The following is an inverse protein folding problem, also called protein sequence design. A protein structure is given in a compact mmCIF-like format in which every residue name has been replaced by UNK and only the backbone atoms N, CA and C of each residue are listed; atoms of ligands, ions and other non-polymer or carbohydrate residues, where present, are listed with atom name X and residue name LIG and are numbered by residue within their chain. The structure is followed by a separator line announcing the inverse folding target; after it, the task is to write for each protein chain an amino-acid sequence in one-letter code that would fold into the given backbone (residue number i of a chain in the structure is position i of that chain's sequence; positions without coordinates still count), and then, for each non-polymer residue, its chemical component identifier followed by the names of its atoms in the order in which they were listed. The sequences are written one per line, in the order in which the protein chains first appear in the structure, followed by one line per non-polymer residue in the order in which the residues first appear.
data_IF_968024373589
#
_entry.id   IF_968024373589
#
_cell.length_a   1.000
_cell.length_b   1.000
_cell.length_c   1.000
_cell.angle_alpha   90.00
_cell.angle_beta   90.00
_cell.angle_gamma   90.00
#
_symmetry.space_group_name_H-M   'P 1'
#
loop_
_entity.id
_entity.type
_entity.pdbx_description
1 polymer ?
#
# COMPACT_ATOMS: atom_id res chain seq x y z
N UNK A 1 10.40 -23.24 24.09
CA UNK A 1 10.21 -24.41 23.45
C UNK A 1 9.57 -24.39 22.20
N UNK A 2 10.61 -24.65 21.25
CA UNK A 2 11.38 -26.41 20.85
C UNK A 2 11.59 -25.31 19.48
N UNK A 3 12.56 -26.29 18.76
CA UNK A 3 13.33 -26.53 17.84
C UNK A 3 12.18 -26.84 16.55
N UNK A 4 12.32 -27.05 14.72
CA UNK A 4 13.52 -26.83 14.40
C UNK A 4 13.75 -27.34 13.25
N UNK A 5 14.81 -26.93 11.99
CA UNK A 5 15.21 -27.64 10.66
C UNK A 5 15.05 -27.06 9.09
N UNK A 6 15.61 -26.35 8.67
CA UNK A 6 15.30 -26.04 6.87
C UNK A 6 15.63 -27.02 6.50
N UNK A 7 14.98 -26.88 4.84
CA UNK A 7 14.86 -27.65 3.80
C UNK A 7 15.01 -26.77 2.58
N UNK A 8 15.83 -26.97 1.77
CA UNK A 8 16.05 -26.11 0.31
C UNK A 8 15.74 -24.67 0.00
N UNK A 9 16.34 -23.81 0.42
CA UNK A 9 17.38 -23.31 -0.16
C UNK A 9 17.11 -22.33 -1.75
N UNK A 10 15.98 -21.53 -1.15
CA UNK A 10 16.49 -20.08 -1.49
C UNK A 10 14.98 -19.19 -1.41
N UNK A 11 15.35 -18.05 -0.36
CA UNK A 11 14.04 -17.16 0.07
C UNK A 11 14.98 -16.29 -1.02
N UNK A 12 14.22 -16.20 -1.91
CA UNK A 12 14.59 -14.78 -2.93
C UNK A 12 14.32 -13.92 -2.09
N UNK A 13 15.02 -13.09 -1.63
CA UNK A 13 14.73 -11.76 -0.98
C UNK A 13 13.98 -10.93 -1.61
N UNK A 14 12.94 -10.22 -0.80
CA UNK A 14 12.11 -9.11 -0.90
C UNK A 14 11.30 -9.06 0.03
N UNK A 15 12.29 -8.71 0.62
CA UNK A 15 12.40 -7.52 1.63
C UNK A 15 12.93 -6.31 1.11
N UNK A 16 12.21 -5.43 0.23
CA UNK A 16 13.05 -4.85 -0.77
C UNK A 16 11.69 -3.62 -1.57
N UNK A 17 11.48 -3.16 -1.05
CA UNK A 17 11.14 -1.31 -1.66
C UNK A 17 9.85 -1.51 -2.58
N UNK A 18 8.71 -1.54 -1.69
CA UNK A 18 7.68 -0.96 -2.39
C UNK A 18 7.47 0.70 -2.44
N UNK A 19 8.42 1.25 -1.47
CA UNK A 19 8.79 2.46 -1.88
C UNK A 19 9.38 3.02 -2.44
N UNK A 20 9.87 1.62 -3.34
CA UNK A 20 10.76 2.27 -4.55
C UNK A 20 9.39 2.39 -5.98
N UNK A 21 8.51 1.31 -5.49
CA UNK A 21 7.52 1.94 -6.88
C UNK A 21 6.77 3.18 -7.00
N UNK A 22 6.39 3.56 -5.93
CA UNK A 22 5.69 4.79 -5.30
C UNK A 22 6.71 6.14 -6.35
N UNK A 23 7.80 5.67 -6.57
CA UNK A 23 8.76 6.86 -6.88
C UNK A 23 8.82 6.71 -9.18
N UNK A 24 8.12 5.42 -9.13
CA UNK A 24 8.06 5.76 -10.55
C UNK A 24 7.01 6.13 -11.35
N UNK A 25 5.97 6.91 -10.25
CA UNK A 25 5.21 7.68 -11.14
C UNK A 25 5.83 8.73 -11.77
N UNK A 26 6.21 8.81 -12.66
CA UNK A 26 6.40 10.32 -13.77
C UNK A 26 5.37 11.70 -13.05
N UNK A 27 6.11 11.95 -12.45
CA UNK A 27 5.77 13.05 -11.83
C UNK A 27 6.25 14.36 -13.29
N UNK A 28 4.41 14.69 -13.49
CA UNK A 28 4.88 15.82 -15.12
C UNK A 28 5.47 17.00 -14.69
N UNK A 29 6.86 16.51 -14.99
CA UNK A 29 8.02 17.77 -14.55
C UNK A 29 7.62 18.89 -15.63
N UNK A 30 6.44 20.08 -15.17
CA UNK A 30 6.07 21.31 -15.69
C UNK A 30 7.73 22.09 -15.75
N UNK A 31 8.64 22.01 -16.45
CA UNK A 31 9.93 22.69 -16.80
C UNK A 31 9.39 23.98 -17.57
N UNK A 32 8.91 25.45 -17.19
CA UNK A 32 8.77 26.67 -17.60
C UNK A 32 10.25 27.16 -17.44
N UNK A 33 11.30 26.88 -18.41
CA UNK A 33 12.55 28.39 -18.05
C UNK A 33 12.12 29.25 -17.93
N UNK A 34 12.13 29.65 -16.59
CA UNK A 34 11.69 31.63 -16.25
C UNK A 34 13.46 32.24 -16.54
N UNK A 35 13.61 33.24 -17.50
CA UNK A 35 15.30 33.59 -17.77
C UNK A 35 15.55 33.70 -16.47
N UNK A 36 17.07 33.94 -15.87
CA UNK A 36 18.07 34.51 -15.42
C UNK A 36 17.98 36.01 -15.53
N UNK A 37 17.72 36.95 -14.25
CA UNK A 37 18.66 38.28 -14.38
C UNK A 37 18.32 38.70 -12.87
N UNK A 38 19.46 39.23 -12.37
CA UNK A 38 19.48 40.31 -11.62
C UNK A 38 18.87 39.91 -9.67
N UNK A 39 20.09 39.83 -8.88
CA UNK A 39 20.34 40.14 -7.61
C UNK A 39 19.80 40.02 -6.43
N UNK A 40 20.15 39.13 -5.59
CA UNK A 40 20.20 39.71 -4.20
C UNK A 40 19.57 40.28 -3.36
N UNK A 41 18.07 39.52 -2.52
CA UNK A 41 17.98 39.66 -1.19
C UNK A 41 16.80 38.86 -0.68
N UNK A 42 17.67 38.53 0.66
CA UNK A 42 16.63 37.41 1.51
C UNK A 42 16.90 36.39 1.79
N UNK A 43 17.91 35.76 2.86
CA UNK A 43 17.68 33.87 3.31
C UNK A 43 15.76 34.30 3.40
N UNK A 44 15.83 32.71 2.53
CA UNK A 44 14.30 32.33 2.08
C UNK A 44 13.86 31.60 3.98
N UNK A 45 13.18 32.77 4.28
CA UNK A 45 11.70 31.91 5.71
C UNK A 45 11.71 30.75 5.10
N UNK A 46 11.62 29.47 5.40
CA UNK A 46 10.86 28.23 4.96
C UNK A 46 9.41 28.68 4.58
N UNK A 47 9.32 28.14 3.64
CA UNK A 47 8.03 28.25 3.66
C UNK A 47 6.63 27.35 4.99
N UNK A 48 6.16 27.92 6.07
CA UNK A 48 5.45 27.58 6.69
C UNK A 48 4.39 26.44 5.51
N UNK A 49 4.74 25.27 5.72
CA UNK A 49 3.57 24.12 4.77
C UNK A 49 1.90 24.54 5.21
N UNK A 50 1.54 25.21 4.22
CA UNK A 50 0.36 25.40 4.34
C UNK A 50 -0.59 24.44 4.58
N UNK A 51 -1.15 24.28 5.64
CA UNK A 51 -1.98 22.35 5.93
C UNK A 51 -2.98 22.07 4.77
N UNK A 52 -2.40 20.82 4.01
CA UNK A 52 -3.18 20.73 3.02
C UNK A 52 -4.75 19.96 3.09
N UNK A 53 -5.66 20.39 2.77
CA UNK A 53 -6.99 20.09 2.68
C UNK A 53 -6.99 18.73 1.78
N UNK A 54 -8.30 18.10 2.55
CA UNK A 54 -8.61 17.09 1.66
C UNK A 54 -9.06 17.25 0.68
N UNK A 55 -9.09 17.00 -0.84
CA UNK A 55 -9.58 17.44 -1.85
C UNK A 55 -11.08 16.67 -1.78
N UNK A 56 -12.16 16.75 -2.59
CA UNK A 56 -13.68 16.13 -2.18
C UNK A 56 -13.73 14.59 -3.51
N UNK A 57 -12.38 14.33 -4.11
CA UNK A 57 -12.12 12.78 -4.58
C UNK A 57 -11.72 12.25 -3.62
N UNK A 58 -10.70 13.04 -2.30
CA UNK A 58 -10.09 11.91 -1.06
C UNK A 58 -11.03 11.40 -0.25
N UNK A 59 -12.14 13.49 0.19
CA UNK A 59 -12.67 12.56 0.87
C UNK A 59 -13.76 11.61 0.70
N UNK A 60 -14.02 11.07 -0.41
CA UNK A 60 -15.14 10.26 -0.81
C UNK A 60 -14.38 9.24 -0.62
N UNK A 61 -12.92 9.01 -1.13
CA UNK A 61 -12.40 8.02 -0.69
C UNK A 61 -11.99 7.59 0.49
N UNK A 62 -12.33 8.36 1.57
CA UNK A 62 -11.81 8.09 2.77
C UNK A 62 -13.25 7.80 3.91
N UNK A 63 -14.54 7.97 2.95
CA UNK A 63 -15.31 7.64 3.37
C UNK A 63 -16.12 5.95 3.02
N UNK A 64 -15.35 5.61 1.73
CA UNK A 64 -15.38 4.33 1.00
C UNK A 64 -14.71 3.34 1.35
N UNK A 65 -13.27 3.95 2.25
CA UNK A 65 -12.20 2.58 2.70
C UNK A 65 -12.39 2.05 3.31
N UNK A 66 -13.47 2.12 4.50
CA UNK A 66 -13.70 1.11 5.96
C UNK A 66 -14.64 0.10 5.04
N UNK A 67 -15.67 0.39 4.26
CA UNK A 67 -16.54 -0.93 4.00
C UNK A 67 -15.54 -1.64 2.49
N UNK A 68 -14.17 -0.97 1.61
CA UNK A 68 -13.13 -1.93 1.29
C UNK A 68 -12.26 -3.23 2.15
N UNK A 69 -12.00 -2.36 3.28
CA UNK A 69 -11.16 -3.00 4.04
C UNK A 69 -12.09 -4.29 4.94
N UNK A 70 -13.93 -3.88 5.20
CA UNK A 70 -14.62 -4.45 5.77
C UNK A 70 -14.69 -5.72 4.71
N UNK A 71 -14.73 -5.42 3.70
CA UNK A 71 -15.20 -6.48 2.35
C UNK A 71 -13.55 -7.77 2.23
N UNK A 72 -12.55 -6.76 2.25
CA UNK A 72 -10.87 -7.77 1.90
C UNK A 72 -11.32 -8.42 2.88
N UNK A 73 -11.23 -8.19 4.52
CA UNK A 73 -11.34 -9.16 5.68
C UNK A 73 -12.06 -10.31 5.79
N UNK A 74 -12.99 -10.25 4.77
CA UNK A 74 -14.38 -11.21 5.03
C UNK A 74 -13.69 -11.50 3.53
N UNK A 75 -13.17 -11.38 2.82
CA UNK A 75 -12.34 -12.22 1.44
C UNK A 75 -11.24 -13.01 2.06
N UNK A 76 -10.33 -12.49 2.52
CA UNK A 76 -9.42 -13.09 3.53
C UNK A 76 -9.65 -14.66 4.59
N UNK A 77 -10.91 -14.35 5.60
CA UNK A 77 -11.71 -15.15 6.32
C UNK A 77 -12.24 -16.33 5.59
N UNK A 78 -13.15 -15.80 4.10
CA UNK A 78 -13.41 -17.10 3.23
C UNK A 78 -12.34 -17.63 2.78
N UNK A 79 -11.32 -17.66 2.45
CA UNK A 79 -10.21 -17.58 1.88
C UNK A 79 -9.39 -18.98 3.30
N UNK A 80 -9.74 -18.27 4.25
CA UNK A 80 -8.77 -19.32 5.34
C UNK A 80 -9.41 -20.36 5.51
N UNK A 81 -11.22 -19.84 5.75
CA UNK A 81 -12.06 -21.24 5.87
C UNK A 81 -12.00 -22.61 5.14
N UNK A 82 -11.49 -21.97 3.57
CA UNK A 82 -11.22 -23.10 2.52
C UNK A 82 -10.13 -23.43 2.67
N UNK A 83 -9.29 -22.58 2.79
CA UNK A 83 -7.65 -23.62 2.68
C UNK A 83 -7.85 -24.54 4.09
N UNK A 84 -8.12 -24.37 5.22
CA UNK A 84 -8.51 -25.41 6.59
C UNK A 84 -9.24 -26.68 6.11
N UNK A 85 -9.83 -26.64 4.86
CA UNK A 85 -10.56 -27.61 4.54
C UNK A 85 -9.65 -29.26 4.38
N UNK A 86 -9.47 -30.03 4.52
CA UNK A 86 -8.60 -31.34 3.97
C UNK A 86 -9.01 -31.24 3.13
N UNK A 87 -10.18 -31.07 2.31
CA UNK A 87 -10.17 -31.27 0.89
C UNK A 87 -9.41 -30.76 0.23
N UNK A 88 -8.86 -29.21 0.15
CA UNK A 88 -8.08 -28.52 -0.21
C UNK A 88 -6.98 -29.11 -0.46
N UNK A 89 -6.09 -29.47 0.07
CA UNK A 89 -4.83 -30.37 0.27
C UNK A 89 -4.99 -31.33 -0.92
N UNK A 90 -6.16 -31.74 -1.33
CA UNK A 90 -6.01 -33.01 -2.25
C UNK A 90 -6.46 -32.17 -3.44
N UNK A 91 -6.45 -30.89 -3.98
CA UNK A 91 -6.01 -30.62 -5.05
C UNK A 91 -5.05 -30.71 -5.70
N UNK A 92 -5.02 -30.11 -6.78
CA UNK A 92 -3.36 -30.58 -7.56
C UNK A 92 -2.77 -29.28 -7.25
N UNK A 93 -1.03 -29.12 -7.39
CA UNK A 93 -0.61 -28.30 -6.67
C UNK A 93 -1.02 -27.32 -7.51
N UNK A 94 -0.91 -26.67 -8.77
CA UNK A 94 -1.28 -25.43 -9.12
C UNK A 94 -3.09 -25.03 -8.79
N UNK A 95 -3.84 -25.31 -8.57
CA UNK A 95 -5.12 -25.06 -7.56
C UNK A 95 -4.31 -24.09 -6.19
N UNK A 96 -3.52 -25.05 -5.87
CA UNK A 96 -3.02 -24.90 -4.47
C UNK A 96 -1.68 -23.87 -4.30
N UNK A 97 -1.03 -23.20 -5.08
CA UNK A 97 -0.42 -22.21 -5.46
C UNK A 97 -1.00 -21.22 -5.40
N UNK A 98 -1.84 -20.99 -6.67
CA UNK A 98 -2.65 -20.12 -7.25
C UNK A 98 -3.77 -19.80 -5.85
N UNK A 99 -4.08 -20.85 -5.29
CA UNK A 99 -4.97 -19.96 -4.09
C UNK A 99 -4.10 -19.35 -2.99
N UNK A 100 -2.88 -19.33 -2.30
CA UNK A 100 -1.94 -18.72 -1.61
C UNK A 100 -1.21 -17.75 -2.29
N UNK A 101 -1.60 -17.73 -3.75
CA UNK A 101 -1.12 -16.24 -4.39
C UNK A 101 -2.43 -15.43 -4.32
N UNK A 102 -3.53 -15.39 -4.13
CA UNK A 102 -4.67 -14.98 -4.24
C UNK A 102 -4.63 -14.23 -2.91
N UNK A 103 -4.23 -15.57 -1.61
CA UNK A 103 -4.60 -15.29 -0.57
C UNK A 103 -3.65 -13.72 0.07
N UNK A 104 -2.18 -13.88 -0.74
CA UNK A 104 -1.59 -13.59 -0.92
C UNK A 104 -1.63 -11.74 -0.91
N UNK A 105 -2.41 -11.67 -2.23
CA UNK A 105 -2.94 -10.77 -2.77
C UNK A 105 -3.85 -9.97 -2.14
N UNK A 106 -4.82 -10.87 -1.61
CA UNK A 106 -5.80 -9.93 -0.88
C UNK A 106 -5.13 -9.75 0.35
N UNK A 107 -4.24 -10.11 1.20
CA UNK A 107 -3.93 -9.45 2.26
C UNK A 107 -3.23 -8.38 2.21
N UNK A 108 -2.07 -7.71 0.81
CA UNK A 108 -1.47 -7.14 0.26
C UNK A 108 -2.12 -5.78 0.47
N UNK A 109 -3.38 -6.01 -0.56
CA UNK A 109 -4.64 -4.71 -0.98
C UNK A 109 -5.49 -4.51 0.48
N UNK A 110 -5.54 -5.36 1.47
CA UNK A 110 -6.11 -5.23 2.77
C UNK A 110 -4.86 -4.05 3.52
N UNK A 111 -3.43 -3.97 3.27
CA UNK A 111 -2.62 -3.25 4.20
C UNK A 111 -2.74 -2.11 3.36
N UNK A 112 -2.91 -2.12 2.17
CA UNK A 112 -2.29 -0.97 1.07
C UNK A 112 -3.94 0.41 1.52
N UNK A 113 -5.16 -0.28 1.59
CA UNK A 113 -6.05 -0.11 2.05
C UNK A 113 -6.32 0.77 3.45
N UNK A 114 -5.58 0.10 4.29
CA UNK A 114 -5.14 0.60 5.51
C UNK A 114 -4.55 1.68 5.73
N UNK A 115 -3.33 1.45 5.31
CA UNK A 115 -2.06 2.54 4.95
C UNK A 115 -2.48 3.82 4.11
N UNK A 116 -3.63 3.78 3.28
CA UNK A 116 -4.12 4.67 2.75
C UNK A 116 -5.51 5.58 3.53
N UNK A 117 -6.22 4.66 4.15
CA UNK A 117 -6.78 5.23 5.09
C UNK A 117 -5.92 5.88 6.39
N UNK A 118 -5.04 5.44 6.81
CA UNK A 118 -4.23 6.40 7.84
C UNK A 118 -3.93 7.66 7.14
N UNK A 119 -3.21 7.37 6.04
CA UNK A 119 -2.81 8.84 5.35
C UNK A 119 -3.81 10.06 5.18
N UNK A 120 -5.16 9.72 4.58
CA UNK A 120 -6.35 10.46 4.37
C UNK A 120 -6.65 10.93 5.50
N UNK A 121 -7.12 10.28 6.82
CA UNK A 121 -7.16 10.26 8.64
C UNK A 121 -6.52 11.69 8.72
N UNK A 122 -5.07 11.01 8.62
CA UNK A 122 -4.35 12.07 9.24
C UNK A 122 -4.08 14.03 8.29
N UNK A 123 -4.95 13.56 7.68
CA UNK A 123 -4.60 14.74 6.33
C UNK A 123 -5.66 15.50 6.89
N UNK A 124 -6.93 14.63 7.11
CA UNK A 124 -8.31 15.41 7.56
C UNK A 124 -7.92 15.90 8.74
N UNK A 125 -7.05 15.07 10.11
CA UNK A 125 -7.10 15.81 11.21
C UNK A 125 -5.88 16.60 11.66
N UNK A 126 -4.49 16.86 10.30
CA UNK A 126 -4.13 17.80 10.07
C UNK A 126 -4.62 19.10 9.51
N UNK A 127 -5.97 19.24 9.20
CA UNK A 127 -6.08 20.19 8.14
C UNK A 127 -6.65 21.51 9.50
#
# INVERSE_FOLDING_TARGET
STLALEGEGRVGEYVGGYAEWLRQRPQAVSMRPRNEADAARAAPLAPVQAKRKLSYKEMRELENLPATIEALEARIGELTAAMNDPAFFRQDAQAIVAANEVMAAVQAELDTAYARWQALEATAAGS
#
